data_IF_210252792704
#
_entry.id   IF_210252792704
#
_cell.length_a   1.000
_cell.length_b   1.000
_cell.length_c   1.000
_cell.angle_alpha   90.00
_cell.angle_beta   90.00
_cell.angle_gamma   90.00
#
_symmetry.space_group_name_H-M   'P 1'
#
loop_
_entity.id
_entity.type
_entity.pdbx_description
1 polymer ?
#
# COMPACT_ATOMS: atom_id res chain seq x y z
N UNK A 1 11.99 -42.66 5.70
CA UNK A 1 12.64 -41.40 5.45
C UNK A 1 12.11 -40.42 4.01
N UNK A 2 11.87 -41.14 3.06
CA UNK A 2 11.14 -40.47 2.08
C UNK A 2 9.89 -39.09 2.50
N UNK A 3 8.68 -40.31 3.08
CA UNK A 3 7.66 -39.80 3.51
C UNK A 3 7.77 -38.42 4.14
N UNK A 4 8.80 -38.55 5.17
CA UNK A 4 8.84 -37.04 5.96
C UNK A 4 9.25 -35.85 5.52
N UNK A 5 9.94 -36.22 4.66
CA UNK A 5 10.80 -35.22 3.54
C UNK A 5 9.73 -34.70 2.94
N UNK A 6 8.87 -35.45 1.89
CA UNK A 6 7.80 -34.93 1.13
C UNK A 6 6.23 -33.92 2.14
N UNK A 7 6.69 -34.06 3.19
CA UNK A 7 5.35 -33.77 4.39
C UNK A 7 5.68 -32.13 4.80
N UNK A 8 7.09 -31.99 4.74
CA UNK A 8 8.41 -30.73 5.36
C UNK A 8 8.24 -29.74 3.93
N UNK A 9 8.26 -30.82 2.82
CA UNK A 9 8.10 -29.45 1.59
C UNK A 9 7.08 -29.06 0.89
N UNK A 10 6.14 -29.70 1.79
CA UNK A 10 4.54 -29.49 1.06
C UNK A 10 4.09 -28.70 1.95
N UNK A 11 4.68 -28.29 3.27
CA UNK A 11 4.07 -27.83 4.25
C UNK A 11 5.21 -26.14 4.37
N UNK A 12 6.20 -25.83 3.82
CA UNK A 12 6.71 -25.01 2.94
C UNK A 12 6.01 -24.38 2.17
N UNK A 13 6.14 -25.00 0.76
CA UNK A 13 5.54 -24.28 -0.39
C UNK A 13 4.10 -24.15 0.12
N UNK A 14 3.16 -24.63 0.95
CA UNK A 14 2.14 -23.95 1.36
C UNK A 14 1.67 -23.14 2.06
N UNK A 15 3.00 -22.52 3.36
CA UNK A 15 3.25 -21.36 3.84
C UNK A 15 3.66 -19.96 2.71
N UNK A 16 4.73 -20.32 1.64
CA UNK A 16 5.20 -19.24 0.68
C UNK A 16 4.22 -19.23 0.10
N UNK A 17 3.50 -20.27 -0.99
CA UNK A 17 1.80 -19.70 -1.74
C UNK A 17 1.34 -18.36 -0.93
N UNK A 18 0.56 -18.99 0.88
CA UNK A 18 -0.14 -18.11 1.31
C UNK A 18 0.50 -16.41 1.75
N UNK A 19 1.59 -16.50 1.94
CA UNK A 19 2.47 -15.50 2.04
C UNK A 19 2.26 -14.90 0.51
N UNK A 20 2.67 -15.37 -0.63
CA UNK A 20 2.37 -15.00 -1.74
C UNK A 20 0.87 -14.29 -2.22
N UNK A 21 0.12 -14.91 -1.63
CA UNK A 21 -1.40 -14.54 -2.08
C UNK A 21 -1.78 -13.84 -1.03
N UNK A 22 -0.72 -13.43 0.31
CA UNK A 22 -1.33 -12.11 1.16
C UNK A 22 -1.06 -10.99 0.94
N UNK A 23 0.62 -10.55 -0.15
CA UNK A 23 1.21 -10.27 -0.73
C UNK A 23 0.47 -9.39 -2.26
N UNK A 24 -0.22 -10.17 -3.00
CA UNK A 24 -1.18 -10.05 -3.88
C UNK A 24 -2.33 -9.58 -3.80
N UNK A 25 -2.76 -9.98 -2.49
CA UNK A 25 -3.46 -9.52 -2.01
C UNK A 25 -4.02 -7.60 -1.53
N UNK A 26 -2.71 -7.62 -0.83
CA UNK A 26 -2.32 -5.78 -0.41
C UNK A 26 -1.64 -5.26 -1.39
N UNK A 27 -1.38 -6.05 -2.72
CA UNK A 27 -1.53 -5.11 -4.35
C UNK A 27 -2.65 -4.13 -4.21
N UNK A 28 -4.34 -4.69 -4.20
CA UNK A 28 -5.11 -3.91 -4.25
C UNK A 28 -5.24 -3.06 -3.07
N UNK A 29 -5.09 -3.91 -2.13
CA UNK A 29 -5.28 -2.62 -0.64
C UNK A 29 -4.34 -1.25 -1.11
N UNK A 30 -3.22 -1.49 -1.62
CA UNK A 30 -2.77 -0.26 -1.52
C UNK A 30 -2.17 0.38 -2.98
N UNK A 31 -3.35 0.09 -4.09
CA UNK A 31 -3.40 0.40 -5.22
C UNK A 31 -3.50 1.92 -5.39
N UNK A 32 -2.76 2.46 -6.51
CA UNK A 32 -2.51 4.03 -6.90
C UNK A 32 -4.15 4.18 -7.05
N UNK A 33 -5.15 3.34 -7.54
CA UNK A 33 -6.42 3.84 -7.50
C UNK A 33 -6.89 4.44 -6.60
N UNK A 34 -6.85 3.61 -5.29
CA UNK A 34 -7.59 4.10 -3.93
C UNK A 34 -7.06 5.08 -3.27
N UNK A 35 -5.37 5.65 -3.27
CA UNK A 35 -5.04 6.47 -3.27
C UNK A 35 -5.40 8.09 -3.82
N UNK A 36 -5.62 7.46 -5.49
CA UNK A 36 -6.55 8.35 -6.26
C UNK A 36 -7.91 8.87 -5.56
N UNK A 37 -8.51 7.73 -4.86
CA UNK A 37 -10.12 7.88 -4.68
C UNK A 37 -10.13 8.53 -3.47
N UNK A 38 -8.72 8.10 -2.54
CA UNK A 38 -9.04 8.79 -1.02
C UNK A 38 -8.47 10.67 -1.31
N UNK A 39 -7.75 10.84 -2.06
CA UNK A 39 -6.97 12.59 -2.13
C UNK A 39 -8.37 13.26 -2.67
N UNK A 40 -8.95 12.92 -3.49
CA UNK A 40 -10.03 13.28 -4.53
C UNK A 40 -11.44 13.39 -3.34
N UNK A 41 -11.74 13.24 -2.17
CA UNK A 41 -12.45 13.06 -0.91
C UNK A 41 -11.76 14.38 -0.37
N UNK A 42 -10.04 14.87 0.12
CA UNK A 42 -9.87 15.18 0.81
C UNK A 42 -9.60 16.73 0.00
N UNK A 43 -9.87 17.53 1.20
CA UNK A 43 -10.04 19.51 0.83
C UNK A 43 -8.07 19.66 0.23
N UNK A 44 -8.05 19.17 -1.12
CA UNK A 44 -6.73 19.64 -1.47
C UNK A 44 -6.90 20.53 -2.88
N UNK A 45 -5.85 21.37 -3.40
CA UNK A 45 -6.19 22.32 -4.46
C UNK A 45 -5.60 21.25 -5.53
N UNK A 46 -5.86 21.20 -7.12
CA UNK A 46 -5.72 20.82 -8.16
C UNK A 46 -4.01 20.60 -8.06
N UNK A 47 -3.04 22.02 -8.04
CA UNK A 47 -1.79 21.26 -8.09
C UNK A 47 -1.35 20.32 -6.99
N UNK A 48 -1.51 20.71 -5.85
CA UNK A 48 -1.44 19.87 -4.46
C UNK A 48 -2.09 18.18 -5.06
N UNK A 49 -2.75 17.70 -5.69
CA UNK A 49 -3.08 16.79 -6.47
C UNK A 49 -2.16 16.13 -7.25
N UNK A 50 -2.02 17.26 -8.49
CA UNK A 50 -1.32 16.19 -9.41
C UNK A 50 0.28 16.02 -8.97
N UNK A 51 0.90 17.00 -7.89
CA UNK A 51 2.07 16.53 -6.87
C UNK A 51 1.99 15.46 -6.64
N UNK A 52 0.81 14.85 -5.28
CA UNK A 52 0.50 13.95 -4.26
C UNK A 52 0.61 12.52 -5.83
N UNK A 53 0.28 12.79 -6.84
CA UNK A 53 0.04 11.74 -7.90
C UNK A 53 1.69 10.97 -8.01
N UNK A 54 2.29 12.09 -8.03
CA UNK A 54 4.03 11.71 -8.28
C UNK A 54 4.35 11.06 -6.89
N UNK A 55 4.00 11.72 -5.63
CA UNK A 55 4.52 10.65 -4.55
C UNK A 55 3.69 9.30 -4.60
N UNK A 56 2.78 9.15 -5.22
CA UNK A 56 2.40 7.58 -5.20
C UNK A 56 2.78 6.71 -5.99
N UNK A 57 2.76 7.49 -7.01
CA UNK A 57 4.34 6.68 -8.24
C UNK A 57 5.55 6.61 -8.00
N UNK A 58 6.01 6.62 -6.84
CA UNK A 58 7.46 6.75 -6.55
C UNK A 58 7.89 5.62 -5.73
N UNK A 59 6.91 5.11 -4.93
CA UNK A 59 7.38 3.92 -3.95
C UNK A 59 5.86 3.22 -3.74
N UNK A 60 5.55 1.89 -3.48
CA UNK A 60 4.99 1.40 -2.25
C UNK A 60 4.34 1.91 -1.13
N UNK A 61 5.53 2.38 -0.38
CA UNK A 61 5.67 2.53 0.96
C UNK A 61 4.54 4.32 0.70
N UNK A 62 4.96 5.17 -0.09
CA UNK A 62 4.45 6.26 -0.21
C UNK A 62 2.77 6.16 0.11
N UNK A 63 2.42 5.10 -1.08
CA UNK A 63 1.02 4.58 -1.08
C UNK A 63 0.44 4.28 0.73
N UNK A 64 1.17 2.99 1.01
CA UNK A 64 0.57 2.36 1.85
C UNK A 64 0.68 3.54 2.99
N UNK A 65 1.75 4.39 3.60
CA UNK A 65 1.77 4.86 4.46
C UNK A 65 0.68 6.73 4.24
N UNK A 66 0.89 6.84 3.10
CA UNK A 66 -0.78 7.71 2.52
C UNK A 66 -1.98 6.98 3.43
N UNK A 67 -2.63 5.75 3.05
CA UNK A 67 -3.71 5.03 2.88
C UNK A 67 -4.00 4.91 4.64
N UNK A 68 -3.04 4.18 5.20
CA UNK A 68 -2.69 4.07 7.03
C UNK A 68 -3.02 5.52 7.25
N UNK A 69 -2.42 6.60 6.92
CA UNK A 69 -2.54 7.80 7.78
C UNK A 69 -3.87 7.90 7.13
N UNK A 70 -4.54 8.18 6.86
CA UNK A 70 -6.16 9.02 5.90
C UNK A 70 -6.90 7.96 6.64
N UNK A 71 -6.81 6.83 7.12
CA UNK A 71 -7.78 6.44 7.65
C UNK A 71 -7.77 6.60 9.11
N UNK A 72 -6.57 6.89 10.06
CA UNK A 72 -6.62 7.56 11.13
C UNK A 72 -6.72 8.65 11.34
N UNK A 73 -6.33 9.40 10.70
CA UNK A 73 -6.17 11.20 11.04
C UNK A 73 -6.10 11.66 9.27
N UNK A 74 -6.79 12.27 8.85
CA UNK A 74 -7.13 13.16 7.55
C UNK A 74 -5.73 14.10 7.74
N UNK A 75 -5.41 15.11 9.00
CA UNK A 75 -4.72 15.73 8.72
C UNK A 75 -3.79 15.93 8.96
N UNK A 76 -3.27 15.08 9.37
CA UNK A 76 -1.59 14.62 9.63
C UNK A 76 -1.11 13.88 8.52
N UNK A 77 -2.22 13.50 7.27
CA UNK A 77 -1.73 12.84 6.37
C UNK A 77 -1.58 14.27 5.43
N UNK A 78 -2.30 14.85 5.51
CA UNK A 78 -2.29 16.06 4.84
C UNK A 78 -0.81 17.05 4.33
N UNK A 79 -0.50 17.34 5.63
CA UNK A 79 0.48 17.44 6.77
C UNK A 79 1.91 16.72 5.92
N UNK A 80 1.63 15.95 6.38
CA UNK A 80 3.02 14.64 6.05
C UNK A 80 2.55 15.02 4.45
N UNK A 81 1.75 14.87 3.67
CA UNK A 81 2.01 14.77 2.22
C UNK A 81 2.51 16.19 1.59
N UNK A 82 1.76 17.22 1.97
CA UNK A 82 2.60 18.20 1.92
C UNK A 82 3.97 19.02 2.05
N UNK A 83 4.83 18.00 3.11
CA UNK A 83 6.10 17.93 3.22
C UNK A 83 6.76 16.71 2.41
N UNK A 84 6.09 15.87 2.20
CA UNK A 84 6.96 15.32 1.13
C UNK A 84 6.86 15.79 -0.64
N UNK A 85 5.96 16.71 -0.69
CA UNK A 85 5.79 17.90 -1.90
C UNK A 85 7.02 19.02 -2.13
N UNK A 86 7.59 19.65 -1.07
CA UNK A 86 8.37 20.59 -0.71
C UNK A 86 9.38 20.13 -0.66
#
# INVERSE_FOLDING_TARGET
MRTKQAEDEAKHLARENKARDKEAAKGDEYSIKRCISIINTMEVTKQEKAKAYAIFTKSKENRETFICASEEDEESTLIWLRNEMA
#
